data_IF_281343495212
#
_entry.id   IF_281343495212
#
_cell.length_a   1.000
_cell.length_b   1.000
_cell.length_c   1.000
_cell.angle_alpha   90.00
_cell.angle_beta   90.00
_cell.angle_gamma   90.00
#
_symmetry.space_group_name_H-M   'P 1'
#
loop_
_entity.id
_entity.type
_entity.pdbx_description
1 polymer ?
#
# COMPACT_ATOMS: atom_id res chain seq x y z
N UNK A 1 21.34 -1.69 13.81
CA UNK A 1 22.78 -1.77 13.73
C UNK A 1 23.63 -3.01 14.34
N UNK A 2 23.05 -3.86 13.72
CA UNK A 2 23.74 -5.58 14.49
C UNK A 2 25.17 -6.11 13.99
N UNK A 3 25.57 -4.78 12.77
CA UNK A 3 26.78 -4.46 12.47
C UNK A 3 28.11 -4.95 13.82
N UNK A 4 27.73 -3.87 15.05
CA UNK A 4 28.58 -3.35 16.22
C UNK A 4 28.59 -5.25 16.93
N UNK A 5 27.64 -5.59 16.99
CA UNK A 5 27.87 -6.93 17.75
C UNK A 5 28.39 -7.91 17.46
N UNK A 6 28.69 -8.14 16.03
CA UNK A 6 29.74 -8.89 15.69
C UNK A 6 31.10 -8.33 15.24
N UNK A 7 31.50 -7.61 15.50
CA UNK A 7 32.93 -6.78 15.28
C UNK A 7 33.57 -7.23 16.80
N UNK A 8 32.44 -7.82 17.98
CA UNK A 8 33.10 -7.64 19.39
C UNK A 8 33.47 -9.73 19.66
N UNK A 9 32.78 -10.70 18.45
CA UNK A 9 32.72 -11.77 17.90
C UNK A 9 34.20 -12.26 16.81
N UNK A 10 35.06 -11.27 16.57
CA UNK A 10 35.99 -11.03 15.70
C UNK A 10 35.97 -11.60 14.11
N UNK A 11 35.00 -11.61 13.85
CA UNK A 11 34.42 -11.78 12.07
C UNK A 11 34.25 -10.36 11.44
N UNK A 12 35.16 -10.73 10.90
CA UNK A 12 35.25 -9.42 10.10
C UNK A 12 34.79 -9.88 8.76
N UNK A 13 33.51 -9.40 8.11
CA UNK A 13 32.73 -9.63 6.37
C UNK A 13 33.54 -8.92 5.85
N UNK A 14 33.66 -9.13 4.17
CA UNK A 14 34.38 -8.85 3.24
C UNK A 14 33.26 -8.10 2.37
N UNK A 15 33.20 -6.41 1.95
CA UNK A 15 32.38 -6.06 1.26
C UNK A 15 31.74 -6.83 0.10
N UNK A 16 31.89 -7.84 -0.36
CA UNK A 16 31.17 -8.99 -1.53
C UNK A 16 30.08 -9.64 -0.17
N UNK A 17 30.98 -10.07 0.70
CA UNK A 17 29.56 -10.75 1.64
C UNK A 17 28.11 -9.87 2.58
N UNK A 18 28.84 -8.52 2.42
CA UNK A 18 27.87 -7.49 2.80
C UNK A 18 26.87 -7.47 1.83
N UNK A 19 27.38 -6.90 0.44
CA UNK A 19 26.00 -6.80 -0.08
C UNK A 19 25.31 -8.19 -0.53
N UNK A 20 25.95 -9.36 -0.75
CA UNK A 20 24.75 -10.66 -0.57
C UNK A 20 24.11 -10.83 0.30
N UNK A 21 24.32 -10.06 1.73
CA UNK A 21 23.49 -10.05 3.39
C UNK A 21 22.68 -8.83 2.40
N UNK A 22 23.34 -7.57 2.54
CA UNK A 22 21.80 -7.14 2.44
C UNK A 22 20.78 -7.41 1.15
N UNK A 23 21.11 -7.69 -0.21
CA UNK A 23 20.36 -8.54 -0.94
C UNK A 23 19.71 -9.60 -0.65
N UNK A 24 19.75 -10.25 0.40
CA UNK A 24 19.49 -11.74 1.34
C UNK A 24 18.12 -11.16 2.01
N UNK A 25 18.44 -9.83 2.64
CA UNK A 25 17.49 -8.99 3.20
C UNK A 25 15.94 -8.39 3.15
N UNK A 26 16.28 -8.01 2.03
CA UNK A 26 15.40 -7.30 1.18
C UNK A 26 14.08 -7.84 0.81
N UNK A 27 13.06 -7.40 1.06
CA UNK A 27 11.84 -7.89 1.39
C UNK A 27 11.25 -7.91 -0.07
N UNK A 28 10.02 -9.02 -0.24
CA UNK A 28 9.75 -10.20 -1.43
C UNK A 28 9.23 -9.09 -3.31
N UNK A 29 8.75 -7.81 -2.33
CA UNK A 29 8.55 -6.47 -3.35
C UNK A 29 9.81 -5.89 -4.23
N UNK A 30 10.75 -6.31 -3.68
CA UNK A 30 12.36 -5.98 -4.18
C UNK A 30 12.80 -7.01 -4.88
N UNK A 31 12.61 -7.87 -5.32
CA UNK A 31 13.13 -9.40 -6.20
C UNK A 31 13.54 -8.59 -7.66
N UNK A 32 12.33 -7.83 -8.41
CA UNK A 32 12.61 -7.53 -9.69
C UNK A 32 13.86 -6.53 -9.65
N UNK A 33 14.53 -6.05 -8.56
CA UNK A 33 15.15 -5.21 -8.45
C UNK A 33 16.66 -5.92 -7.88
N UNK A 34 16.31 -6.51 -7.23
CA UNK A 34 17.68 -7.81 -6.68
C UNK A 34 18.00 -8.56 -8.03
N UNK A 35 17.70 -9.20 -8.61
CA UNK A 35 17.70 -10.34 -10.11
C UNK A 35 17.98 -9.44 -11.10
N UNK A 36 17.64 -7.56 -11.00
CA UNK A 36 18.34 -6.97 -11.58
C UNK A 36 19.42 -6.62 -11.40
N UNK A 37 20.11 -6.45 -10.19
CA UNK A 37 21.13 -5.90 -9.86
C UNK A 37 22.47 -7.09 -9.98
N UNK A 38 21.65 -8.24 -9.77
CA UNK A 38 22.40 -9.39 -9.96
C UNK A 38 23.13 -9.83 -11.23
N UNK A 39 21.89 -9.88 -12.49
CA UNK A 39 22.63 -9.33 -13.72
C UNK A 39 23.18 -8.70 -13.94
N UNK A 40 23.21 -7.62 -14.25
CA UNK A 40 23.35 -6.54 -14.55
C UNK A 40 24.89 -6.05 -13.59
N UNK A 41 25.24 -6.13 -12.59
CA UNK A 41 26.39 -5.90 -11.69
C UNK A 41 27.03 -7.07 -10.91
N UNK A 42 28.42 -7.27 -11.20
CA UNK A 42 29.29 -8.38 -10.38
C UNK A 42 29.69 -8.16 -9.03
N UNK A 43 28.86 -8.92 -7.86
CA UNK A 43 28.69 -8.84 -6.33
C UNK A 43 30.20 -8.39 -5.43
N UNK A 44 31.00 -9.12 -6.29
CA UNK A 44 32.12 -9.26 -5.74
C UNK A 44 32.98 -7.83 -5.79
N UNK A 45 32.68 -7.34 -6.77
CA UNK A 45 32.82 -5.89 -7.24
C UNK A 45 32.07 -4.55 -6.63
N UNK A 46 31.07 -5.04 -6.36
CA UNK A 46 30.04 -4.09 -6.32
C UNK A 46 30.50 -3.23 -4.53
N UNK A 47 30.68 -1.41 -5.07
CA UNK A 47 30.79 -1.01 -3.60
C UNK A 47 29.51 -0.84 -2.92
N UNK A 48 29.53 -1.33 -1.55
CA UNK A 48 28.37 -0.79 -0.65
C UNK A 48 27.29 0.50 -0.81
N UNK A 49 28.32 1.78 -1.49
CA UNK A 49 27.88 2.94 -1.73
C UNK A 49 27.03 2.74 -2.90
N UNK A 50 27.49 2.64 -4.28
CA UNK A 50 26.85 1.99 -5.38
C UNK A 50 25.45 1.15 -5.17
N UNK A 51 25.36 0.33 -4.40
CA UNK A 51 24.72 -0.46 -3.91
C UNK A 51 23.13 -0.20 -3.05
N UNK A 52 23.88 0.53 -2.27
CA UNK A 52 22.90 1.71 -1.45
C UNK A 52 22.05 2.72 -2.34
N UNK A 53 22.94 3.35 -2.69
CA UNK A 53 22.25 4.69 -3.83
C UNK A 53 20.99 4.05 -4.85
N UNK A 54 21.42 2.39 -5.95
CA UNK A 54 20.78 2.04 -6.08
C UNK A 54 19.21 1.68 -5.97
N UNK A 55 19.28 1.10 -4.00
CA UNK A 55 18.35 0.94 -3.30
C UNK A 55 17.47 2.30 -3.22
N UNK A 56 17.97 2.88 -2.43
CA UNK A 56 17.36 4.49 -2.57
C UNK A 56 16.69 5.27 -3.39
N UNK A 57 17.21 4.90 -4.67
CA UNK A 57 16.09 5.17 -6.33
C UNK A 57 15.40 4.60 -6.30
N UNK A 58 15.21 2.96 -6.34
CA UNK A 58 14.61 2.35 -6.14
C UNK A 58 13.44 2.42 -5.41
N UNK A 59 13.29 2.96 -3.44
CA UNK A 59 12.57 3.15 -3.04
C UNK A 59 11.58 4.41 -3.33
N UNK A 60 12.45 4.76 -3.54
CA UNK A 60 11.66 6.68 -4.31
C UNK A 60 11.23 6.35 -5.32
N UNK A 61 11.56 5.52 -6.53
CA UNK A 61 10.46 5.26 -7.33
C UNK A 61 9.24 4.52 -6.78
N UNK A 62 9.45 3.48 -6.10
CA UNK A 62 7.89 2.94 -5.81
C UNK A 62 7.19 3.46 -4.36
N UNK A 63 7.65 4.53 -3.67
CA UNK A 63 6.62 5.48 -3.13
C UNK A 63 5.84 6.82 -3.91
N UNK A 64 6.36 7.00 -5.33
CA UNK A 64 5.81 7.89 -6.19
C UNK A 64 4.65 6.95 -7.27
N UNK A 65 4.85 5.55 -7.44
CA UNK A 65 4.04 5.13 -8.22
C UNK A 65 3.13 4.68 -6.64
N UNK A 66 3.11 4.22 -5.97
CA UNK A 66 2.04 4.35 -4.57
C UNK A 66 1.43 5.76 -4.52
N UNK A 67 1.69 6.48 -4.59
CA UNK A 67 0.65 8.23 -5.07
C UNK A 67 0.18 8.06 -6.00
N UNK A 68 0.27 7.99 -6.71
CA UNK A 68 -0.72 8.11 -8.87
C UNK A 68 -1.47 6.99 -8.09
N UNK A 69 -1.06 5.90 -8.11
CA UNK A 69 -1.86 4.88 -7.79
C UNK A 69 -3.20 5.12 -6.75
N UNK A 70 -2.97 5.90 -5.61
CA UNK A 70 -4.23 6.06 -4.65
C UNK A 70 -4.47 7.68 -5.31
N UNK A 71 -4.09 8.17 -6.34
CA UNK A 71 -4.60 9.75 -6.99
C UNK A 71 -5.32 9.23 -7.87
N UNK A 72 -5.35 7.52 -8.72
CA UNK A 72 -6.22 7.14 -9.92
C UNK A 72 -7.36 6.53 -9.14
N UNK A 73 -7.55 5.91 -8.08
CA UNK A 73 -8.03 5.41 -6.92
C UNK A 73 -9.11 6.19 -6.69
N UNK A 74 -9.11 7.49 -6.30
CA UNK A 74 -9.58 8.57 -6.08
C UNK A 74 -10.14 9.11 -6.97
N UNK A 75 -9.58 9.60 -7.94
CA UNK A 75 -10.16 10.25 -9.42
C UNK A 75 -11.61 9.20 -9.48
N UNK A 76 -11.24 7.59 -9.68
CA UNK A 76 -12.54 6.67 -10.21
C UNK A 76 -13.51 6.88 -8.94
N UNK A 77 -12.77 6.76 -7.85
CA UNK A 77 -14.15 7.30 -6.73
C UNK A 77 -15.35 8.29 -6.61
N UNK A 78 -14.43 9.38 -6.91
CA UNK A 78 -15.49 10.36 -7.56
C UNK A 78 -15.87 10.36 -8.78
N UNK A 79 -15.38 10.01 -9.95
CA UNK A 79 -16.32 9.83 -11.05
C UNK A 79 -17.18 8.86 -10.75
N UNK A 80 -17.34 7.56 -10.36
CA UNK A 80 -18.09 7.03 -9.59
C UNK A 80 -19.09 7.57 -8.23
N UNK A 81 -19.12 8.09 -7.58
CA UNK A 81 -19.67 9.37 -7.09
C UNK A 81 -20.87 10.47 -7.56
N UNK A 82 -19.92 10.90 -8.27
CA UNK A 82 -20.39 11.61 -9.59
C UNK A 82 -21.53 11.21 -10.67
N UNK A 83 -21.14 9.91 -10.81
CA UNK A 83 -22.32 9.30 -11.91
C UNK A 83 -24.06 8.81 -10.48
N UNK A 84 -23.46 8.18 -9.45
CA UNK A 84 -24.95 8.25 -8.20
C UNK A 84 -25.42 9.18 -7.81
N UNK A 85 -24.92 10.49 -8.03
CA UNK A 85 -25.65 11.50 -7.90
C UNK A 85 -26.31 12.33 -9.05
N UNK A 86 -26.30 12.06 -10.04
CA UNK A 86 -26.86 12.41 -11.55
C UNK A 86 -28.12 10.82 -11.53
N UNK A 87 -28.08 9.77 -10.75
CA UNK A 87 -28.98 8.69 -10.78
C UNK A 87 -30.14 8.82 -9.41
N UNK A 88 -29.93 9.80 -8.44
CA UNK A 88 -30.75 10.62 -7.41
C UNK A 88 -31.82 11.07 -7.24
N UNK A 89 -32.87 10.09 -7.62
CA UNK A 89 -34.44 10.78 -7.54
C UNK A 89 -34.68 10.87 -6.13
N UNK A 90 -35.04 12.35 -5.63
CA UNK A 90 -35.45 12.61 -4.65
C UNK A 90 -36.27 11.94 -3.11
N UNK A 91 -35.99 11.82 -1.86
CA UNK A 91 -36.11 11.56 -0.56
C UNK A 91 -37.63 12.02 -0.75
N UNK A 92 -38.79 11.23 -1.39
CA UNK A 92 -40.36 10.88 -0.89
C UNK A 92 -40.44 11.51 0.83
N UNK A 93 -40.54 12.43 0.99
CA UNK A 93 -41.58 12.51 2.71
C UNK A 93 -42.80 12.40 2.49
N UNK A 94 -43.63 11.10 3.26
CA UNK A 94 -44.96 11.27 3.49
C UNK A 94 -44.85 10.35 4.66
N UNK A 95 -45.86 11.33 5.67
CA UNK A 95 -46.16 10.73 6.64
C UNK A 95 -47.45 9.61 6.44
N UNK A 96 -47.55 8.67 7.62
CA UNK A 96 -49.01 7.77 7.78
C UNK A 96 -49.87 7.18 6.75
N UNK A 97 -49.59 5.76 6.76
CA UNK A 97 -50.69 5.04 7.54
C UNK A 97 -50.31 3.73 7.59
N UNK A 98 -51.34 3.21 8.76
CA UNK A 98 -51.00 2.00 8.57
C UNK A 98 -52.32 0.82 8.24
N UNK A 99 -51.80 -0.35 7.38
CA UNK A 99 -52.44 -1.28 6.63
C UNK A 99 -52.95 -1.52 5.44
N UNK A 100 -52.37 -2.70 5.02
CA UNK A 100 -53.03 -3.68 3.93
C UNK A 100 -51.92 -3.34 2.08
N UNK A 101 -51.63 -4.88 2.11
CA UNK A 101 -50.84 -5.79 1.06
C UNK A 101 -51.36 -4.97 -0.51
N UNK A 102 -50.34 -4.60 -0.70
CA UNK A 102 -50.04 -5.56 -2.12
C UNK A 102 -49.09 -5.10 -2.90
N UNK A 103 -48.03 -6.07 -3.34
CA UNK A 103 -46.45 -6.15 -4.02
C UNK A 103 -45.61 -6.57 -2.97
N UNK A 104 -46.09 -8.02 -2.61
CA UNK A 104 -44.97 -9.04 -2.58
C UNK A 104 -44.81 -9.91 -3.25
N UNK A 105 -44.94 -10.05 -4.44
CA UNK A 105 -44.70 -10.57 -5.86
C UNK A 105 -43.13 -10.24 -6.13
N UNK A 106 -42.85 -12.06 -5.72
CA UNK A 106 -41.66 -12.44 -6.33
C UNK A 106 -40.30 -12.49 -5.29
N UNK A 107 -40.94 -12.39 -4.03
CA UNK A 107 -39.56 -13.06 -2.92
C UNK A 107 -40.03 -14.66 -2.53
N UNK A 108 -39.34 -15.47 -3.44
CA UNK A 108 -39.29 -17.17 -3.37
C UNK A 108 -38.25 -17.20 -1.39
N UNK A 109 -38.78 -18.04 -0.69
CA UNK A 109 -38.10 -18.55 0.61
C UNK A 109 -37.35 -19.78 0.11
N UNK A 110 -35.90 -20.00 0.21
CA UNK A 110 -35.07 -20.97 -0.39
C UNK A 110 -34.70 -21.99 0.60
N UNK A 111 -35.48 -22.07 1.74
CA UNK A 111 -36.14 -22.96 2.48
C UNK A 111 -37.21 -24.06 2.54
N UNK A 112 -38.32 -23.01 1.78
CA UNK A 112 -39.69 -23.79 2.00
C UNK A 112 -40.41 -23.37 0.56
N UNK A 113 -39.32 -22.73 -0.28
CA UNK A 113 -40.14 -22.16 -1.66
C UNK A 113 -41.39 -21.95 -1.53
N UNK A 114 -42.20 -21.01 -0.68
CA UNK A 114 -43.09 -20.70 -0.32
C UNK A 114 -42.76 -18.62 -0.92
N UNK A 115 -44.04 -17.98 -1.46
CA UNK A 115 -43.72 -17.02 -1.54
C UNK A 115 -43.79 -15.76 -0.40
N UNK A 116 -43.64 -14.77 -0.27
CA UNK A 116 -43.72 -13.54 0.75
C UNK A 116 -43.04 -13.32 1.96
N UNK A 117 -42.32 -14.24 2.01
CA UNK A 117 -40.90 -13.97 2.90
C UNK A 117 -39.43 -14.39 2.31
N UNK A 118 -38.71 -13.90 3.37
CA UNK A 118 -36.93 -14.37 3.39
C UNK A 118 -36.60 -15.66 3.71
N UNK A 119 -35.74 -16.38 3.66
CA UNK A 119 -34.96 -17.38 4.39
C UNK A 119 -35.27 -17.05 5.68
N UNK A 120 -34.70 -16.12 6.29
CA UNK A 120 -34.87 -15.64 7.70
C UNK A 120 -35.83 -15.52 8.55
N UNK A 121 -36.67 -15.15 8.10
CA UNK A 121 -38.09 -15.43 8.45
C UNK A 121 -39.41 -16.38 7.97
N UNK A 122 -39.04 -17.54 8.30
CA UNK A 122 -39.09 -18.70 7.89
C UNK A 122 -40.04 -19.20 8.76
N UNK A 123 -41.77 -19.85 8.79
CA UNK A 123 -41.86 -20.03 10.44
C UNK A 123 -41.77 -21.60 10.65
N UNK A 124 -40.65 -22.29 9.85
CA UNK A 124 -40.25 -23.85 10.19
C UNK A 124 -38.80 -23.84 10.65
N UNK A 125 -38.74 -23.47 11.89
CA UNK A 125 -36.88 -23.63 12.45
C UNK A 125 -35.92 -24.97 11.87
N UNK A 126 -35.25 -24.72 11.24
CA UNK A 126 -33.79 -26.39 11.01
C UNK A 126 -34.32 -26.43 12.10
N UNK A 127 -33.98 -28.13 11.20
CA UNK A 127 -33.54 -29.14 11.86
C UNK A 127 -32.42 -29.41 11.09
N UNK A 128 -30.91 -29.55 11.83
CA UNK A 128 -29.59 -29.66 11.57
C UNK A 128 -29.53 -31.34 11.60
N UNK A 129 -29.64 -31.99 10.20
CA UNK A 129 -28.90 -33.24 10.24
C UNK A 129 -27.79 -33.11 9.09
N UNK A 130 -27.16 -33.30 9.81
CA UNK A 130 -25.03 -33.56 9.20
C UNK A 130 -24.90 -34.81 8.35
N UNK A 131 -24.81 -34.44 7.05
CA UNK A 131 -24.87 -35.99 6.27
C UNK A 131 -24.07 -34.95 4.67
N UNK A 132 -22.70 -35.07 4.62
CA UNK A 132 -21.68 -35.56 3.84
C UNK A 132 -22.06 -34.90 2.45
N UNK A 133 -21.06 -33.70 2.25
CA UNK A 133 -21.39 -33.48 1.25
C UNK A 133 -20.04 -34.44 -0.12
N UNK A 134 -20.62 -34.89 -1.25
CA UNK A 134 -19.73 -36.23 -1.88
C UNK A 134 -21.08 -35.63 -3.33
N UNK A 135 -20.41 -35.11 -4.33
CA UNK A 135 -20.70 -34.40 -5.49
C UNK A 135 -19.84 -33.93 -6.33
N UNK A 136 -18.91 -34.91 -7.20
CA UNK A 136 -18.08 -34.55 -7.93
C UNK A 136 -17.36 -35.47 -8.57
N UNK A 137 -18.03 -36.26 -9.61
CA UNK A 137 -17.12 -36.98 -10.81
C UNK A 137 -17.96 -38.02 -11.20
N UNK A 138 -18.77 -37.94 -12.10
CA UNK A 138 -19.19 -38.42 -13.73
C UNK A 138 -18.34 -38.78 -14.44
N UNK A 139 -18.03 -39.99 -15.10
CA UNK A 139 -17.50 -40.37 -16.08
C UNK A 139 -17.03 -41.84 -16.08
N UNK A 140 -17.87 -42.88 -16.02
CA UNK A 140 -18.14 -44.02 -15.81
C UNK A 140 -18.30 -44.25 -17.69
N UNK A 141 -17.41 -44.58 -18.58
CA UNK A 141 -17.85 -45.38 -19.62
C UNK A 141 -16.47 -46.75 -19.23
N UNK A 142 -17.49 -48.08 -19.98
CA UNK A 142 -17.46 -48.80 -19.68
C UNK A 142 -17.11 -49.57 -21.13
N UNK A 143 -16.38 -50.04 -21.28
CA UNK A 143 -16.56 -51.29 -22.45
C UNK A 143 -15.15 -52.15 -22.50
N UNK A 144 -14.90 -53.33 -22.22
CA UNK A 144 -14.20 -54.47 -21.92
C UNK A 144 -13.40 -55.06 -22.76
N UNK A 145 -12.35 -55.38 -22.77
CA UNK A 145 -12.26 -56.32 -23.63
C UNK A 145 -11.03 -56.66 -24.70
N UNK A 146 -9.53 -56.37 -24.69
CA UNK A 146 -9.29 -57.74 -24.78
C UNK A 146 -7.43 -57.23 -24.45
N UNK A 147 -7.19 -59.03 -24.34
CA UNK A 147 -5.59 -59.38 -23.79
C UNK A 147 -4.57 -58.70 -24.79
N UNK A 148 -3.19 -58.42 -23.65
CA UNK A 148 -2.15 -58.92 -24.16
C UNK A 148 -1.39 -57.88 -23.48
N UNK A 149 -0.20 -58.70 -22.25
CA UNK A 149 0.94 -58.67 -22.21
C UNK A 149 2.10 -57.63 -22.90
N UNK A 150 2.84 -57.00 -22.03
CA UNK A 150 4.55 -56.76 -21.70
C UNK A 150 5.00 -56.65 -20.45
N UNK A 151 5.91 -57.52 -20.13
CA UNK A 151 7.10 -57.15 -19.12
C UNK A 151 7.45 -55.53 -18.66
N UNK A 152 7.03 -55.22 -17.49
CA UNK A 152 8.20 -54.65 -16.27
C UNK A 152 8.10 -54.83 -15.43
N UNK A 153 9.07 -55.55 -14.51
CA UNK A 153 8.85 -55.90 -13.21
C UNK A 153 9.58 -54.06 -12.70
N UNK A 154 8.58 -53.84 -11.92
CA UNK A 154 8.68 -52.80 -11.01
C UNK A 154 7.91 -53.49 -9.94
N UNK A 155 8.87 -54.09 -8.85
CA UNK A 155 8.47 -54.40 -7.62
C UNK A 155 7.93 -53.63 -6.52
N UNK A 156 6.46 -53.24 -7.37
CA UNK A 156 5.73 -52.25 -5.76
C UNK A 156 5.91 -53.11 -4.49
N UNK A 157 6.10 -52.86 -3.69
CA UNK A 157 6.43 -53.23 -2.07
C UNK A 157 5.09 -52.89 -1.60
N UNK A 158 4.20 -53.92 -1.75
CA UNK A 158 3.16 -53.64 -1.35
C UNK A 158 3.05 -53.79 0.38
N UNK A 159 3.56 -52.62 0.98
CA UNK A 159 3.27 -52.28 2.65
C UNK A 159 2.30 -53.42 3.62
N UNK A 160 0.99 -53.24 2.17
CA UNK A 160 -0.31 -53.71 3.60
C UNK A 160 -0.40 -55.49 3.53
N UNK A 161 0.77 -56.27 2.82
CA UNK A 161 0.54 -57.40 2.79
C UNK A 161 1.87 -58.20 3.61
N UNK A 162 2.63 -57.64 4.23
CA UNK A 162 3.93 -57.74 5.31
C UNK A 162 3.71 -58.40 6.20
N UNK A 163 2.90 -59.94 6.62
CA UNK A 163 2.54 -60.66 7.50
C UNK A 163 3.82 -60.39 9.33
N UNK A 164 3.16 -59.26 9.82
CA UNK A 164 3.87 -59.12 10.71
C UNK A 164 4.53 -60.58 11.45
N UNK A 165 5.24 -61.17 11.64
CA UNK A 165 6.10 -62.49 13.12
C UNK A 165 5.89 -61.59 13.96
N UNK A 166 5.39 -61.71 15.01
CA UNK A 166 4.79 -61.61 16.43
C UNK A 166 6.43 -61.79 16.51
N UNK A 167 7.52 -61.32 16.67
CA UNK A 167 8.72 -61.27 17.28
C UNK A 167 8.58 -60.61 18.95
N UNK A 168 8.70 -61.17 19.78
CA UNK A 168 8.17 -61.01 21.29
C UNK A 168 9.51 -60.19 21.24
N UNK A 169 9.41 -59.47 20.95
CA UNK A 169 10.24 -58.04 21.50
C UNK A 169 10.62 -57.85 23.12
N UNK A 170 11.40 -58.43 23.72
CA UNK A 170 11.61 -58.16 25.00
C UNK A 170 11.50 -56.64 25.29
N UNK A 171 9.74 -56.81 25.70
CA UNK A 171 9.63 -55.13 26.44
C UNK A 171 10.57 -54.87 27.61
N UNK A 172 11.84 -54.47 27.30
CA UNK A 172 12.43 -53.67 28.72
C UNK A 172 11.96 -53.12 29.11
N UNK A 173 10.96 -52.98 30.13
CA UNK A 173 10.05 -52.28 31.05
C UNK A 173 10.64 -51.23 31.78
N UNK A 174 11.24 -50.24 31.06
CA UNK A 174 11.76 -49.24 31.70
C UNK A 174 11.36 -48.97 33.28
N UNK A 175 12.25 -49.12 34.09
CA UNK A 175 11.86 -49.22 35.30
C UNK A 175 11.35 -47.50 35.95
N UNK A 176 10.34 -47.54 36.39
CA UNK A 176 9.57 -46.36 36.61
C UNK A 176 10.88 -45.38 37.24
N UNK A 177 12.03 -45.18 37.99
CA UNK A 177 12.98 -45.00 38.17
C UNK A 177 13.75 -43.85 37.52
N UNK A 178 13.87 -44.57 35.98
CA UNK A 178 14.29 -44.20 34.96
C UNK A 178 13.53 -42.83 34.08
N UNK A 179 12.20 -43.16 34.31
CA UNK A 179 10.97 -42.15 33.61
C UNK A 179 10.87 -41.22 34.97
N UNK A 180 11.44 -41.14 35.90
CA UNK A 180 11.00 -39.78 37.17
C UNK A 180 12.44 -39.16 36.89
N UNK A 181 13.69 -39.93 36.58
CA UNK A 181 15.08 -39.10 36.71
C UNK A 181 14.97 -38.51 34.70
N UNK A 182 13.75 -38.85 33.75
CA UNK A 182 14.17 -38.50 32.52
C UNK A 182 12.92 -36.80 32.74
N UNK A 183 11.84 -36.85 33.51
CA UNK A 183 10.89 -35.97 33.79
C UNK A 183 11.40 -35.00 34.83
N UNK A 184 12.46 -35.08 35.69
CA UNK A 184 13.09 -34.24 36.19
C UNK A 184 14.08 -33.32 35.34
N UNK A 185 14.59 -34.06 34.60
CA UNK A 185 15.44 -33.44 33.57
C UNK A 185 14.83 -32.66 32.54
N UNK A 186 13.65 -33.13 32.26
CA UNK A 186 13.19 -32.34 31.40
C UNK A 186 12.63 -30.66 31.72
N UNK A 187 11.82 -31.19 33.05
CA UNK A 187 11.38 -30.02 33.82
C UNK A 187 12.38 -28.63 33.95
N UNK A 188 13.85 -29.59 34.61
CA UNK A 188 14.74 -28.21 34.53
C UNK A 188 14.97 -27.44 33.32
N UNK A 189 15.13 -28.33 32.27
CA UNK A 189 15.16 -27.44 31.01
C UNK A 189 14.42 -26.63 30.69
N UNK A 190 12.84 -27.40 31.27
CA UNK A 190 11.97 -26.13 30.71
C UNK A 190 11.87 -25.12 31.85
N UNK A 191 12.40 -25.07 32.93
CA UNK A 191 12.29 -24.20 33.83
C UNK A 191 13.30 -23.13 33.20
N UNK A 192 14.80 -23.30 32.65
CA UNK A 192 15.79 -22.84 31.91
C UNK A 192 15.20 -22.28 31.20
N UNK A 193 14.31 -22.83 30.22
CA UNK A 193 13.60 -22.36 28.71
C UNK A 193 12.94 -20.91 29.36
N UNK A 194 11.95 -20.97 30.12
CA UNK A 194 10.83 -20.15 30.91
C UNK A 194 11.89 -18.53 31.60
N UNK A 195 13.13 -18.69 32.27
CA UNK A 195 13.47 -18.07 32.33
C UNK A 195 14.35 -17.48 31.62
N UNK A 196 14.85 -17.56 29.83
CA UNK A 196 15.36 -17.13 28.58
C UNK A 196 14.37 -16.19 28.44
N UNK A 197 12.94 -17.01 28.09
CA UNK A 197 12.02 -16.31 27.42
C UNK A 197 11.27 -15.13 28.44
N UNK A 198 11.07 -14.68 29.62
CA UNK A 198 10.44 -14.20 30.67
C UNK A 198 11.94 -13.36 30.18
N UNK A 199 13.05 -13.35 29.78
CA UNK A 199 14.18 -12.48 29.55
C UNK A 199 14.11 -11.85 28.34
N UNK A 200 13.82 -12.50 26.95
CA UNK A 200 13.79 -11.64 25.78
C UNK A 200 12.79 -10.85 25.47
N UNK A 201 11.60 -11.21 27.09
CA UNK A 201 10.33 -10.68 26.14
C UNK A 201 10.52 -9.20 27.15
N UNK A 202 11.19 -9.22 28.30
CA UNK A 202 12.06 -7.79 28.79
C UNK A 202 12.77 -6.53 28.06
N UNK A 203 13.85 -7.88 27.48
CA UNK A 203 14.58 -7.39 26.18
C UNK A 203 13.70 -6.31 25.16
N UNK A 204 12.83 -7.42 24.52
CA UNK A 204 11.92 -6.78 23.78
C UNK A 204 10.93 -5.87 23.80
N UNK A 205 10.42 -5.76 25.17
CA UNK A 205 9.67 -4.61 25.40
C UNK A 205 10.76 -3.25 26.01
N UNK A 206 11.67 -3.24 25.92
CA UNK A 206 13.09 -2.40 26.29
C UNK A 206 13.21 -1.50 25.06
N UNK A 207 13.47 -2.67 24.01
CA UNK A 207 13.56 -2.67 22.91
C UNK A 207 13.04 -1.31 22.29
N UNK A 208 11.18 -2.03 22.12
CA UNK A 208 10.20 -1.22 21.64
C UNK A 208 9.99 -0.09 22.11
N UNK A 209 10.07 0.47 23.40
CA UNK A 209 9.78 1.64 24.27
C UNK A 209 11.31 2.63 23.72
N UNK A 210 12.42 1.88 23.67
CA UNK A 210 13.53 2.37 23.28
C UNK A 210 13.77 3.17 21.52
N UNK A 211 12.89 2.23 20.52
CA UNK A 211 12.81 3.08 19.24
C UNK A 211 11.41 3.63 19.21
N UNK A 212 10.63 3.64 19.97
CA UNK A 212 9.39 4.90 20.24
C UNK A 212 9.61 6.26 19.86
N UNK A 213 10.86 6.08 21.24
CA UNK A 213 11.27 7.51 22.13
C UNK A 213 12.08 8.10 20.74
N UNK A 214 13.03 7.43 19.97
CA UNK A 214 14.29 7.96 19.02
C UNK A 214 12.88 8.22 17.81
N UNK A 215 12.23 7.55 17.53
CA UNK A 215 11.15 8.14 16.44
C UNK A 215 10.77 9.38 16.87
N UNK A 216 10.18 9.48 17.88
CA UNK A 216 9.06 10.59 18.26
C UNK A 216 10.18 11.98 18.21
N UNK A 217 11.29 11.72 19.21
CA UNK A 217 12.59 12.75 19.07
C UNK A 217 13.20 13.43 17.59
N UNK A 218 12.97 12.01 16.88
CA UNK A 218 13.68 12.52 15.35
C UNK A 218 12.50 13.47 14.72
N UNK A 219 11.22 13.14 14.90
CA UNK A 219 10.26 13.80 14.16
C UNK A 219 10.32 15.59 15.04
N UNK A 220 10.22 15.33 15.76
CA UNK A 220 10.10 16.78 16.92
C UNK A 220 10.93 17.90 16.02
N UNK A 221 12.35 17.30 15.89
CA UNK A 221 13.44 18.58 15.46
C UNK A 221 12.93 18.92 14.27
N UNK A 222 12.39 17.87 12.81
CA UNK A 222 12.18 18.31 11.67
C UNK A 222 10.92 19.33 11.85
N UNK A 223 9.89 18.47 12.58
CA UNK A 223 8.52 19.53 12.98
C UNK A 223 9.28 20.86 12.95
N UNK A 224 9.64 21.47 13.95
CA UNK A 224 10.67 22.54 14.32
C UNK A 224 11.37 23.12 13.35
N UNK A 225 11.70 22.91 12.89
CA UNK A 225 13.06 23.09 11.90
C UNK A 225 11.74 24.02 10.40
N UNK A 226 10.86 23.10 10.05
CA UNK A 226 9.98 23.08 9.25
C UNK A 226 8.53 24.36 9.88
N UNK A 227 8.55 24.31 11.13
CA UNK A 227 7.97 25.51 11.77
C UNK A 227 8.34 26.91 11.52
N UNK A 228 10.19 26.75 11.70
CA UNK A 228 10.65 28.21 11.14
C UNK A 228 10.86 28.60 10.28
N UNK A 229 11.20 27.60 8.94
CA UNK A 229 11.05 28.00 7.68
C UNK A 229 9.93 28.59 7.08
N UNK A 230 8.79 28.00 7.19
CA UNK A 230 7.64 28.56 7.44
C UNK A 230 7.26 29.94 7.74
N UNK A 231 7.55 30.09 9.08
CA UNK A 231 7.84 31.75 9.95
C UNK A 231 8.26 32.57 9.01
N UNK A 232 9.24 32.42 8.09
CA UNK A 232 10.20 32.91 7.27
C UNK A 232 10.02 33.45 6.19
N UNK A 233 9.39 32.20 5.54
CA UNK A 233 8.84 32.14 4.43
C UNK A 233 7.17 33.14 4.26
N UNK A 234 6.70 33.30 5.68
CA UNK A 234 5.19 34.28 5.64
C UNK A 234 5.59 35.39 5.68
N UNK A 235 6.83 35.61 6.39
CA UNK A 235 7.07 37.05 6.57
C UNK A 235 8.00 37.53 5.21
N UNK A 236 8.08 36.84 4.54
CA UNK A 236 8.82 37.04 3.22
C UNK A 236 7.74 37.65 2.52
N UNK A 237 6.38 36.54 2.37
CA UNK A 237 5.15 37.07 1.83
C UNK A 237 4.64 38.06 1.96
N UNK A 238 4.33 38.48 3.26
CA UNK A 238 4.10 39.58 3.93
C UNK A 238 4.86 40.92 3.25
N UNK A 239 5.76 40.71 3.08
CA UNK A 239 6.89 42.12 2.48
C UNK A 239 6.52 42.10 0.97
N UNK A 240 6.89 41.04 0.53
CA UNK A 240 6.84 40.77 -1.08
C UNK A 240 5.24 42.06 -0.95
N UNK A 241 4.34 41.19 -0.52
CA UNK A 241 2.86 42.01 -0.58
C UNK A 241 2.87 43.53 -0.65
N UNK A 242 3.46 43.76 0.68
CA UNK A 242 3.62 45.15 0.49
C UNK A 242 4.24 46.01 -0.13
N UNK A 243 5.12 45.51 -0.80
CA UNK A 243 6.20 46.08 -2.18
C UNK A 243 5.13 45.42 -3.65
N UNK A 244 4.67 44.83 -3.89
CA UNK A 244 3.54 45.05 -4.86
C UNK A 244 2.50 45.85 -4.61
N UNK A 245 2.05 46.31 -3.64
CA UNK A 245 0.77 46.85 -3.25
C UNK A 245 1.49 49.00 -3.39
N UNK A 246 2.85 49.30 -3.16
CA UNK A 246 3.35 50.13 -3.64
C UNK A 246 4.23 50.08 -4.89
N UNK A 247 3.99 49.48 -5.20
CA UNK A 247 4.43 49.10 -7.01
C UNK A 247 3.08 49.64 -7.81
N UNK A 248 2.39 48.67 -7.23
CA UNK A 248 0.79 49.11 -8.19
C UNK A 248 0.49 50.35 -7.82
N UNK A 249 0.54 51.03 -6.69
CA UNK A 249 0.00 52.48 -6.58
C UNK A 249 1.01 53.26 -7.25
N UNK A 250 2.21 53.29 -7.68
CA UNK A 250 3.29 53.84 -8.93
C UNK A 250 2.97 54.03 -9.72
N UNK A 251 2.66 52.80 -10.20
CA UNK A 251 1.76 52.39 -11.36
C UNK A 251 0.75 52.77 -12.28
N UNK A 252 -0.52 52.98 -11.30
CA UNK A 252 -1.42 53.70 -10.76
C UNK A 252 -1.38 55.54 -11.58
N UNK A 253 -0.56 55.88 -10.59
CA UNK A 253 -0.01 57.30 -10.90
C UNK A 253 0.28 57.31 -12.36
N UNK A 254 1.57 56.32 -12.60
CA UNK A 254 1.85 56.61 -13.77
C UNK A 254 1.02 56.20 -15.10
N UNK A 255 0.04 55.60 -14.68
CA UNK A 255 -1.32 55.18 -15.88
C UNK A 255 -1.64 56.44 -16.38
N UNK A 256 -2.42 57.43 -15.28
CA UNK A 256 -2.81 58.80 -15.14
C UNK A 256 -2.27 59.33 -15.97
N UNK A 257 -0.95 59.73 -15.55
CA UNK A 257 0.22 60.88 -16.25
C UNK A 257 0.12 60.33 -17.87
N UNK A 258 0.43 59.19 -17.88
CA UNK A 258 0.09 58.73 -19.53
C UNK A 258 -0.64 58.85 -20.40
N UNK A 259 -1.66 58.42 -19.56
CA UNK A 259 -3.06 58.87 -20.73
C UNK A 259 -3.44 60.27 -20.85
N UNK A 260 -3.00 61.16 -19.60
CA UNK A 260 -3.33 62.85 -19.99
C UNK A 260 -2.18 63.53 -21.30
N UNK A 261 -1.53 62.97 -21.09
CA UNK A 261 0.18 63.23 -21.76
C UNK A 261 -0.27 62.58 -23.23
N UNK A 262 -1.17 61.65 -23.44
CA UNK A 262 -1.39 60.71 -24.70
C UNK A 262 -2.74 61.53 -25.15
N UNK A 263 -3.89 62.07 -24.21
CA UNK A 263 -4.71 63.52 -24.88
C UNK A 263 -4.55 64.62 -24.95
N UNK A 264 -3.20 65.04 -24.64
CA UNK A 264 -2.08 66.24 -24.87
C UNK A 264 -2.13 66.19 -26.40
N UNK A 265 -1.30 65.38 -26.70
CA UNK A 265 -0.59 64.98 -27.98
C UNK A 265 -1.62 64.71 -29.28
N UNK A 266 -2.83 64.01 -28.64
CA UNK A 266 -3.81 63.82 -29.24
C UNK A 266 -4.50 64.74 -29.84
N UNK A 267 -4.51 65.93 -28.84
CA UNK A 267 -5.28 67.85 -29.31
C UNK A 267 -4.36 68.76 -30.09
N UNK A 268 -2.52 67.92 -29.85
CA UNK A 268 -1.93 68.74 -30.75
C UNK A 268 -2.14 68.44 -32.48
N UNK A 269 -2.42 69.17 -33.19
CA UNK A 269 -2.58 69.15 -34.42
C UNK A 269 -1.68 68.88 -35.04
N UNK A 270 -1.93 67.74 -36.03
CA UNK A 270 -0.95 67.57 -36.97
C UNK A 270 -0.14 68.83 -37.75
N UNK A 271 1.42 68.01 -37.60
CA UNK A 271 2.28 69.21 -37.92
C UNK A 271 1.97 69.70 -39.74
N UNK A 272 1.13 69.45 -40.36
CA UNK A 272 0.35 69.62 -41.91
C UNK A 272 -0.49 70.48 -41.96
N UNK A 273 -1.50 70.54 -40.96
CA UNK A 273 -2.52 71.55 -40.55
C UNK A 273 -2.49 72.86 -40.29
N UNK A 274 -1.55 73.42 -41.58
CA UNK A 274 -1.07 75.03 -41.31
C UNK A 274 -2.06 75.92 -41.83
N UNK A 275 -3.48 76.09 -41.60
CA UNK A 275 -4.34 77.12 -42.12
C UNK A 275 -4.54 77.58 -40.46
N UNK A 276 -4.41 79.45 -41.03
CA UNK A 276 -3.95 80.03 -39.98
C UNK A 276 -3.26 81.50 -40.62
N UNK A 277 -4.12 82.77 -40.18
CA UNK A 277 -3.51 83.87 -40.90
C UNK A 277 -2.10 84.36 -41.66
N UNK A 278 -2.59 84.09 -43.22
CA UNK A 278 -1.37 83.91 -43.61
C UNK A 278 -1.48 83.37 -44.86
N UNK A 279 -1.60 81.54 -44.97
CA UNK A 279 -1.39 80.60 -45.31
C UNK A 279 -3.06 79.61 -45.81
N UNK A 280 -2.61 79.54 -47.17
CA UNK A 280 -3.92 78.38 -48.14
C UNK A 280 -3.74 76.99 -47.80
N UNK A 281 -4.90 76.66 -47.01
CA UNK A 281 -5.50 75.47 -46.77
C UNK A 281 -4.75 74.56 -48.23
N UNK A 282 -4.16 73.63 -47.40
CA UNK A 282 -3.34 72.58 -48.72
C UNK A 282 -4.51 71.19 -48.77
N UNK A 283 -5.39 70.95 -49.37
CA UNK A 283 -6.20 70.07 -49.76
C UNK A 283 -5.40 68.21 -49.50
N UNK A 284 -5.17 67.88 -48.18
CA UNK A 284 -4.40 66.78 -47.99
C UNK A 284 -5.15 65.86 -49.02
N UNK A 285 -4.08 65.16 -49.89
CA UNK A 285 -4.38 64.34 -50.99
C UNK A 285 -4.07 62.89 -50.09
N UNK A 286 -5.83 61.89 -49.81
CA UNK A 286 -5.38 60.78 -49.22
C UNK A 286 -4.12 60.04 -49.68
N UNK A 287 -3.29 59.65 -48.72
CA UNK A 287 -2.54 58.63 -49.38
C UNK A 287 -3.18 57.46 -48.26
#
# INVERSE_FOLDING_TARGET
NITNALQSLDKIYSNSEMVRKILRCLPRAWMPKVTAIEEAKDLNTLSLEDLLGSLMTHELSMLKKDDDEEKEKRLKFKKFLAIKKKFGGKPNKKVHQRGESSKLEEVICFECNKLGHYKSDCPRPEKKEHLNKKAMLATWDDSDESSLDEESNEEVAQLALMAIEEEEEDNDEVSYDERVIIVEKYSSIIASLKKKVTSLTIENDQLKTSTLTKEDNSKEVDIDFLENEIDFLEKENKNLKIEIDALKKTFSKFSNSSEKLENLLGIQRCLFNKAGLGYKEMNNVKV
#
